data_IF_823613556459
#
_entry.id   IF_823613556459
#
_cell.length_a   1.000
_cell.length_b   1.000
_cell.length_c   1.000
_cell.angle_alpha   90.00
_cell.angle_beta   90.00
_cell.angle_gamma   90.00
#
_symmetry.space_group_name_H-M   'P 1'
#
loop_
_entity.id
_entity.type
_entity.pdbx_description
1 polymer ?
#
# COMPACT_ATOMS: atom_id res chain seq x y z
N UNK A 1 -4.94 -18.73 9.39
CA UNK A 1 -3.63 -18.53 8.19
C UNK A 1 -3.52 -16.98 7.86
N UNK A 2 -2.58 -16.32 8.34
CA UNK A 2 -1.88 -14.79 8.00
C UNK A 2 -2.32 -14.27 6.67
N UNK A 3 -3.84 -13.77 6.56
CA UNK A 3 -3.46 -12.86 4.75
C UNK A 3 -2.17 -12.56 4.55
N UNK A 4 -0.99 -13.05 3.31
CA UNK A 4 -0.05 -12.12 3.02
C UNK A 4 -0.15 -12.33 1.48
N UNK A 5 0.74 -11.18 0.94
CA UNK A 5 0.98 -11.28 -0.52
C UNK A 5 2.51 -11.39 -0.84
N UNK A 6 2.86 -12.35 -1.85
CA UNK A 6 4.09 -12.03 -2.35
C UNK A 6 4.29 -10.68 -3.15
N UNK A 7 5.33 -10.29 -2.64
CA UNK A 7 5.87 -9.01 -3.69
C UNK A 7 6.85 -9.44 -4.22
N UNK A 8 7.62 -10.34 -4.60
CA UNK A 8 8.73 -10.90 -5.04
C UNK A 8 7.94 -11.43 -6.34
N UNK A 9 8.53 -10.78 -7.48
CA UNK A 9 8.24 -11.55 -8.88
C UNK A 9 7.00 -10.02 -9.49
N UNK A 10 6.86 -9.27 -8.62
CA UNK A 10 5.67 -8.70 -9.26
C UNK A 10 6.25 -7.07 -9.48
N UNK A 11 5.79 -5.98 -10.23
CA UNK A 11 5.51 -4.90 -10.21
C UNK A 11 6.49 -3.56 -9.42
N UNK A 12 5.87 -3.99 -8.24
CA UNK A 12 6.60 -3.30 -6.84
C UNK A 12 7.59 -3.72 -6.49
N UNK A 13 8.12 -4.95 -6.90
CA UNK A 13 9.38 -5.71 -6.49
C UNK A 13 10.60 -4.73 -5.89
N UNK A 14 10.70 -3.85 -7.07
CA UNK A 14 11.93 -2.69 -7.27
C UNK A 14 11.61 -1.93 -6.30
N UNK A 15 10.51 -1.52 -5.79
CA UNK A 15 10.26 -0.76 -4.49
C UNK A 15 10.01 -1.25 -3.15
N UNK A 16 10.46 -2.49 -3.01
CA UNK A 16 10.61 -3.21 -1.52
C UNK A 16 11.72 -2.65 -0.92
N UNK A 17 11.73 -1.90 0.38
CA UNK A 17 12.94 -1.13 0.82
C UNK A 17 13.34 -1.98 2.46
N UNK A 18 12.64 -3.11 2.44
CA UNK A 18 12.92 -3.74 3.36
C UNK A 18 11.68 -4.22 4.59
N UNK A 19 12.27 -4.25 5.69
CA UNK A 19 10.90 -4.78 6.83
C UNK A 19 10.62 -3.41 7.25
N UNK A 20 8.94 -3.17 7.46
CA UNK A 20 8.41 -1.85 7.63
C UNK A 20 7.22 -1.83 7.21
N UNK A 21 5.96 -0.79 7.97
CA UNK A 21 4.97 -0.51 7.70
C UNK A 21 4.92 0.15 6.21
N UNK A 22 3.89 -0.04 5.45
CA UNK A 22 3.79 0.23 4.16
C UNK A 22 2.56 0.38 3.67
N UNK A 23 1.99 1.02 2.84
CA UNK A 23 0.83 1.12 1.97
C UNK A 23 0.96 0.16 0.01
N UNK A 24 -0.10 -0.72 0.44
CA UNK A 24 0.24 -1.44 -1.04
C UNK A 24 -0.91 -1.05 -2.09
N UNK A 25 -0.68 -0.71 -3.01
CA UNK A 25 -1.77 -0.23 -3.57
C UNK A 25 -1.98 -0.98 -4.63
N UNK A 26 -2.92 -1.72 -5.20
CA UNK A 26 -3.65 -2.55 -6.14
C UNK A 26 -4.57 -2.08 -7.09
N UNK A 27 -4.77 -2.51 -8.25
CA UNK A 27 -5.41 -1.41 -9.80
C UNK A 27 -5.52 -2.89 -10.32
N UNK A 28 -7.19 -2.86 -10.27
CA UNK A 28 -7.53 -4.09 -11.19
C UNK A 28 -6.95 -5.83 -10.83
N UNK A 29 -6.52 -5.29 -9.57
CA UNK A 29 -5.89 -6.85 -9.03
C UNK A 29 -4.66 -6.96 -9.39
N UNK A 30 -3.57 -5.86 -9.89
CA UNK A 30 -2.44 -5.93 -9.44
C UNK A 30 -1.66 -5.01 -9.06
N UNK A 31 -0.64 -5.53 -8.60
CA UNK A 31 0.11 -4.38 -7.59
C UNK A 31 0.62 -3.40 -8.30
N UNK A 32 0.55 -2.30 -7.90
CA UNK A 32 0.87 -1.02 -8.74
C UNK A 32 2.15 -0.19 -7.96
N UNK A 33 1.79 -0.04 -6.81
CA UNK A 33 2.62 1.16 -5.89
C UNK A 33 2.89 0.30 -4.41
N UNK A 34 4.20 0.83 -3.72
CA UNK A 34 4.17 0.08 -2.40
C UNK A 34 4.94 1.53 -1.90
N UNK A 35 4.31 1.98 -0.70
CA UNK A 35 4.51 3.11 -0.39
C UNK A 35 4.88 2.80 1.37
N UNK A 36 5.88 3.36 1.85
CA UNK A 36 6.41 3.16 2.83
C UNK A 36 6.01 4.45 3.80
N UNK A 37 5.35 4.08 5.20
CA UNK A 37 4.76 4.89 6.19
C UNK A 37 5.91 6.05 6.44
N UNK A 38 7.17 5.48 6.51
CA UNK A 38 8.24 6.80 7.27
C UNK A 38 9.84 6.35 5.61
N UNK A 39 9.80 7.69 4.56
CA UNK A 39 10.95 7.48 4.12
C UNK A 39 12.16 6.88 4.76
N UNK A 40 12.10 7.40 5.94
CA UNK A 40 13.34 7.07 6.91
C UNK A 40 13.38 5.39 6.56
N UNK A 41 15.14 5.17 6.56
CA UNK A 41 15.43 3.24 6.66
C UNK A 41 16.33 2.98 8.06
N UNK A 42 15.65 1.99 8.57
CA UNK A 42 14.55 1.77 8.43
C UNK A 42 13.43 2.36 8.85
N UNK A 43 12.01 1.87 8.42
CA UNK A 43 11.24 1.91 8.19
C UNK A 43 10.59 1.89 9.52
N UNK A 44 10.59 3.07 10.56
CA UNK A 44 10.08 3.08 11.73
C UNK A 44 8.51 3.37 11.79
N UNK A 45 7.72 2.53 12.33
CA UNK A 45 6.52 2.60 12.55
C UNK A 45 5.97 4.22 13.10
N UNK A 46 5.03 5.27 12.10
CA UNK A 46 4.55 5.99 12.43
C UNK A 46 3.16 6.20 12.94
N UNK A 47 2.97 6.77 13.83
CA UNK A 47 1.01 6.77 14.21
C UNK A 47 0.60 8.32 13.17
N UNK A 48 0.64 7.70 11.95
CA UNK A 48 0.22 8.92 10.86
C UNK A 48 -1.10 9.24 10.99
N UNK A 49 -1.22 10.15 11.02
CA UNK A 49 -3.00 11.01 10.98
C UNK A 49 -3.17 10.66 9.46
N UNK A 50 -5.06 10.51 9.00
CA UNK A 50 -5.31 10.23 7.98
C UNK A 50 -5.16 11.40 6.92
N UNK A 51 -4.80 12.72 7.13
CA UNK A 51 -3.70 13.76 6.61
C UNK A 51 -2.59 13.17 6.31
N UNK A 52 -1.89 12.77 6.95
CA UNK A 52 -0.66 12.59 6.23
C UNK A 52 -0.27 11.39 5.62
N UNK A 53 -1.20 10.23 5.75
CA UNK A 53 -1.54 9.41 5.02
C UNK A 53 -2.06 9.87 3.50
N UNK A 54 -3.03 10.49 3.12
CA UNK A 54 -3.70 11.40 2.34
C UNK A 54 -2.32 12.00 1.59
N UNK A 55 -1.83 12.88 2.05
CA UNK A 55 -0.38 13.47 1.69
C UNK A 55 0.29 12.43 1.04
N UNK A 56 0.90 11.47 1.67
CA UNK A 56 1.66 10.37 1.36
C UNK A 56 1.41 9.98 -0.16
N UNK A 57 0.03 9.64 -0.23
CA UNK A 57 -0.40 9.81 -1.29
C UNK A 57 -0.67 10.43 -2.46
N UNK A 58 -0.76 11.51 -2.78
CA UNK A 58 -0.31 12.35 -3.15
C UNK A 58 0.95 12.55 -3.52
N UNK A 59 2.10 12.81 -2.84
CA UNK A 59 3.48 12.69 -2.74
C UNK A 59 3.71 11.12 -3.77
N UNK A 60 3.38 10.54 -3.73
CA UNK A 60 3.67 9.15 -4.37
C UNK A 60 2.68 8.75 -5.85
N UNK A 61 1.97 10.32 -5.86
CA UNK A 61 1.42 10.56 -7.37
C UNK A 61 0.25 8.91 -7.42
N UNK A 62 -0.32 8.84 -6.69
CA UNK A 62 -1.29 7.97 -6.32
C UNK A 62 -2.67 8.90 -6.50
N UNK A 63 -3.09 8.50 -7.77
CA UNK A 63 -4.34 9.22 -8.19
C UNK A 63 -5.26 8.44 -7.91
N UNK A 64 -6.46 9.15 -6.96
CA UNK A 64 -7.86 8.19 -6.48
C UNK A 64 -8.87 8.12 -7.75
N UNK A 65 -8.78 8.80 -8.49
CA UNK A 65 -10.15 8.87 -9.74
C UNK A 65 -9.36 7.82 -10.50
N UNK A 66 -8.79 7.88 -10.60
CA UNK A 66 -8.17 6.54 -11.47
C UNK A 66 -7.72 5.21 -10.88
N UNK A 67 -7.38 5.30 -9.42
CA UNK A 67 -7.59 3.91 -8.52
C UNK A 67 -9.06 3.82 -8.73
N UNK A 68 -10.35 4.40 -8.22
CA UNK A 68 -11.40 3.98 -8.26
C UNK A 68 -12.20 3.65 -9.93
N UNK A 69 -11.30 4.50 -11.08
CA UNK A 69 -11.76 3.36 -12.37
C UNK A 69 -11.34 2.55 -12.54
N UNK A 70 -10.26 2.02 -11.93
CA UNK A 70 -9.37 0.59 -11.90
C UNK A 70 -9.69 -0.13 -11.01
N UNK A 71 -10.63 -0.02 -10.34
CA UNK A 71 -11.56 -0.57 -8.94
C UNK A 71 -10.19 -1.18 -8.00
N UNK A 72 -9.56 -0.15 -7.74
CA UNK A 72 -8.14 0.00 -6.87
C UNK A 72 -8.94 -0.12 -5.34
N UNK A 73 -7.80 -0.71 -4.84
CA UNK A 73 -7.64 -0.50 -2.98
C UNK A 73 -6.59 -0.37 -2.83
N UNK A 74 -6.01 0.22 -1.58
CA UNK A 74 -5.43 0.42 -0.45
C UNK A 74 -5.30 -0.67 0.34
N UNK A 75 -4.05 -0.97 0.45
CA UNK A 75 -4.32 -2.20 1.71
C UNK A 75 -2.66 -1.33 2.75
N UNK A 76 -3.04 -1.58 4.43
CA UNK A 76 -1.96 -1.20 5.17
C UNK A 76 -1.56 -2.13 5.72
N UNK A 77 -0.62 -2.42 6.15
CA UNK A 77 0.24 -3.95 6.74
C UNK A 77 1.83 -3.28 6.75
N UNK A 78 2.43 -4.77 7.04
CA UNK A 78 3.74 -4.47 7.61
C UNK A 78 4.23 -5.14 5.79
N UNK A 79 5.74 -4.85 5.35
CA UNK A 79 6.72 -5.71 5.00
C UNK A 79 7.46 -5.99 5.70
N UNK A 80 7.64 -7.22 4.68
CA UNK A 80 8.61 -8.54 5.80
C UNK A 80 9.78 -9.86 4.90
N UNK A 81 10.69 -9.77 4.54
CA UNK A 81 10.81 -10.67 3.61
C UNK A 81 10.55 -10.89 1.80
N UNK A 82 10.49 -9.96 1.39
CA UNK A 82 9.30 -9.27 -0.16
C UNK A 82 7.75 -10.09 -0.02
N UNK A 83 7.66 -10.19 1.69
CA UNK A 83 6.14 -10.43 1.82
C UNK A 83 5.74 -9.40 2.40
N UNK A 84 4.02 -9.04 1.86
CA UNK A 84 3.17 -7.83 2.67
C UNK A 84 1.94 -8.70 3.41
N UNK A 85 2.22 -8.33 4.80
CA UNK A 85 1.46 -9.15 5.49
C UNK A 85 0.76 -8.41 6.44
N UNK A 86 -0.39 -9.42 7.05
CA UNK A 86 -1.45 -8.58 7.48
C UNK A 86 -2.06 -7.53 7.09
N UNK A 87 -2.38 -7.39 5.62
CA UNK A 87 -3.18 -6.45 5.17
C UNK A 87 -4.65 -6.10 5.83
N UNK A 88 -4.90 -4.65 5.94
CA UNK A 88 -5.64 -4.20 6.52
C UNK A 88 -6.29 -3.28 5.59
N UNK A 89 -7.28 -3.26 4.99
CA UNK A 89 -7.80 -2.25 3.81
C UNK A 89 -7.83 -1.27 4.11
N UNK A 90 -7.84 0.25 3.88
CA UNK A 90 -7.74 0.96 4.04
C UNK A 90 -8.56 2.49 3.24
N UNK A 91 -8.47 1.69 1.76
CA UNK A 91 -9.26 2.64 0.92
C UNK A 91 -9.65 1.24 -0.22
N UNK A 92 -11.08 1.02 -0.62
CA UNK A 92 -11.90 0.34 -0.82
C UNK A 92 -12.62 1.01 -2.06
N UNK A 93 -12.06 1.55 -3.14
CA UNK A 93 -13.45 1.91 -4.22
C UNK A 93 -13.97 1.28 -4.79
N UNK A 94 -14.12 -0.24 -4.69
CA UNK A 94 -15.28 -0.95 -5.26
C UNK A 94 -16.52 -0.93 -3.96
N UNK A 95 -16.73 -0.64 -3.02
CA UNK A 95 -17.23 -0.56 -1.67
C UNK A 95 -18.49 0.48 -1.94
N UNK A 96 -18.11 1.55 -2.63
CA UNK A 96 -19.31 2.48 -2.87
C UNK A 96 -19.93 2.64 -3.82
N UNK A 97 -20.95 1.13 -2.97
CA UNK A 97 -22.62 1.09 -3.79
C UNK A 97 -23.21 0.97 -2.42
N UNK A 98 -23.70 1.75 -1.79
CA UNK A 98 -24.85 1.27 -1.19
C UNK A 98 -25.29 3.15 -0.82
#
# INVERSE_FOLDING_TARGET
MLEHYNLAGTAVEDQYKGAGYAFLVVENGEFTKLIYENPECPPVAKDLSEDEILKLFIENSVDFYELEKNKGKIYSGMCSCFQFVLPEVVIDTETESE
#
